data_IF_573681646104
#
_entry.id   IF_573681646104
#
_cell.length_a   1.000
_cell.length_b   1.000
_cell.length_c   1.000
_cell.angle_alpha   90.00
_cell.angle_beta   90.00
_cell.angle_gamma   90.00
#
_symmetry.space_group_name_H-M   'P 1'
#
loop_
_entity.id
_entity.type
_entity.pdbx_description
1 polymer ?
#
# COMPACT_ATOMS: atom_id res chain seq x y z
N UNK A 1 9.88 2.88 31.46
CA UNK A 1 8.80 3.18 30.45
C UNK A 1 8.30 2.50 29.35
N UNK A 2 7.09 2.97 29.55
CA UNK A 2 6.60 2.49 28.24
C UNK A 2 6.80 2.36 26.88
N UNK A 3 7.18 2.06 26.02
CA UNK A 3 7.62 2.04 24.80
C UNK A 3 6.63 2.76 23.91
N UNK A 4 6.46 3.63 22.85
CA UNK A 4 5.87 4.38 22.20
C UNK A 4 6.09 4.47 20.91
N UNK A 5 5.52 3.85 20.28
CA UNK A 5 5.43 3.62 18.97
C UNK A 5 4.46 4.79 17.97
N UNK A 6 5.20 5.59 17.04
CA UNK A 6 4.56 6.19 16.48
C UNK A 6 4.59 7.09 15.37
N UNK A 7 3.99 7.19 14.39
CA UNK A 7 4.55 7.80 12.94
C UNK A 7 4.98 9.20 13.05
N UNK A 8 5.83 9.35 12.96
CA UNK A 8 6.32 11.07 13.30
C UNK A 8 6.57 11.72 11.92
N UNK A 9 5.94 12.70 11.74
CA UNK A 9 5.95 13.95 11.09
C UNK A 9 6.61 12.94 8.99
N UNK A 10 5.16 12.59 9.09
CA UNK A 10 4.59 11.99 7.59
C UNK A 10 4.88 13.14 6.61
N UNK A 11 5.38 12.93 5.62
CA UNK A 11 5.12 13.95 4.14
C UNK A 11 4.32 13.51 4.07
N UNK A 12 3.26 14.64 3.04
CA UNK A 12 2.17 14.59 2.33
C UNK A 12 2.08 13.38 1.31
N UNK A 13 3.56 13.11 0.60
CA UNK A 13 4.36 11.94 -0.32
C UNK A 13 3.78 10.38 0.51
N UNK A 14 3.79 10.58 1.67
CA UNK A 14 4.38 9.44 2.15
C UNK A 14 3.15 8.38 2.63
N UNK A 15 2.82 7.24 1.65
CA UNK A 15 2.11 5.89 1.32
C UNK A 15 2.19 5.02 2.58
N UNK A 16 3.38 4.67 2.82
CA UNK A 16 3.80 3.62 4.09
C UNK A 16 4.96 3.69 4.84
N UNK A 17 5.12 3.53 6.06
CA UNK A 17 6.07 3.43 6.90
C UNK A 17 6.76 2.06 7.70
N UNK A 18 7.49 1.53 8.01
CA UNK A 18 7.77 0.53 8.88
C UNK A 18 8.79 0.94 10.14
N UNK A 19 7.99 0.89 11.20
CA UNK A 19 8.96 1.04 12.83
C UNK A 19 10.04 0.24 12.59
N UNK A 20 11.31 1.29 13.24
CA UNK A 20 12.60 0.59 12.77
C UNK A 20 12.95 -0.71 13.64
N UNK A 21 12.12 -0.47 14.76
CA UNK A 21 12.43 -1.73 16.10
C UNK A 21 11.38 -2.86 15.69
N UNK A 22 11.96 -3.84 15.93
CA UNK A 22 11.52 -5.54 16.20
C UNK A 22 11.09 -5.89 17.40
N UNK A 23 11.99 -5.18 18.70
CA UNK A 23 11.84 -5.76 19.95
C UNK A 23 11.06 -5.26 20.47
N UNK A 24 9.41 -4.98 19.89
CA UNK A 24 8.33 -5.01 20.73
C UNK A 24 8.36 -4.97 22.07
N UNK A 25 8.59 -4.10 23.33
CA UNK A 25 7.70 -4.90 24.65
C UNK A 25 6.29 -4.77 24.31
N UNK A 26 5.82 -6.01 26.29
CA UNK A 26 4.38 -6.23 25.91
C UNK A 26 3.95 -4.62 26.97
N UNK A 27 2.93 -4.78 26.37
CA UNK A 27 2.33 -2.60 27.56
C UNK A 27 2.55 -1.75 26.03
N UNK A 28 3.56 -1.54 24.93
CA UNK A 28 3.76 -0.38 24.20
C UNK A 28 2.77 0.18 23.94
N UNK A 29 2.95 1.27 23.73
CA UNK A 29 1.61 2.54 23.48
C UNK A 29 1.53 2.44 21.56
N UNK A 30 1.06 2.00 21.15
CA UNK A 30 0.83 2.41 19.57
C UNK A 30 -0.20 3.35 19.46
N UNK A 31 -0.02 4.72 18.57
CA UNK A 31 -0.56 5.69 18.54
C UNK A 31 -0.63 6.01 17.17
N UNK A 32 -2.06 5.94 16.37
CA UNK A 32 -2.46 5.94 15.17
C UNK A 32 -3.10 7.32 14.94
N UNK A 33 -2.86 8.34 14.21
CA UNK A 33 -3.56 9.08 13.21
C UNK A 33 -4.45 9.19 12.71
N UNK A 34 -5.89 10.33 12.46
CA UNK A 34 -6.83 10.14 12.26
C UNK A 34 -6.98 9.54 10.66
N UNK A 35 -5.93 9.70 9.91
CA UNK A 35 -5.94 9.38 8.54
C UNK A 35 -4.48 8.45 8.28
N UNK A 36 -3.98 7.26 9.27
CA UNK A 36 -3.41 6.19 9.38
C UNK A 36 -4.25 4.98 9.55
N UNK A 37 -3.45 3.75 9.09
CA UNK A 37 -3.66 2.76 9.87
C UNK A 37 -2.57 2.12 10.05
N UNK A 38 -2.71 1.46 11.55
CA UNK A 38 -0.89 0.51 11.55
C UNK A 38 -1.26 -0.81 11.47
N UNK A 39 -0.91 -1.63 10.59
CA UNK A 39 -0.45 -3.10 10.71
C UNK A 39 0.29 -3.68 11.50
N UNK A 40 -0.55 -4.44 13.17
CA UNK A 40 0.94 -5.27 13.78
C UNK A 40 0.90 -6.15 13.08
N UNK A 41 2.03 -6.93 12.84
CA UNK A 41 2.71 -8.31 13.38
C UNK A 41 3.20 -8.73 13.85
N UNK A 42 3.24 -10.07 14.08
CA UNK A 42 3.62 -10.82 15.22
C UNK A 42 3.87 -12.51 14.99
N UNK A 43 4.96 -12.87 14.92
CA UNK A 43 5.33 -14.28 14.62
C UNK A 43 5.09 -14.54 12.80
N UNK A 44 5.53 -13.42 12.07
CA UNK A 44 5.08 -13.22 10.89
C UNK A 44 4.13 -13.32 10.29
N UNK A 45 2.80 -13.64 10.95
CA UNK A 45 1.60 -13.00 10.52
C UNK A 45 0.72 -11.53 10.84
N UNK A 46 -0.04 -11.12 9.84
CA UNK A 46 -0.74 -9.91 10.94
C UNK A 46 -1.65 -10.78 11.73
N UNK A 47 -1.34 -9.67 12.61
CA UNK A 47 -2.19 -9.46 14.32
C UNK A 47 -3.43 -9.15 13.90
N UNK A 48 -3.28 -7.72 14.18
CA UNK A 48 -4.43 -7.29 14.15
C UNK A 48 -3.74 -5.63 12.90
N UNK A 49 -5.12 -5.22 12.69
CA UNK A 49 -4.85 -3.49 12.18
C UNK A 49 -5.70 -2.66 13.00
N UNK A 50 -5.04 -1.43 13.42
CA UNK A 50 -5.32 -0.54 14.06
C UNK A 50 -5.68 0.73 13.43
N UNK A 51 -7.08 1.07 14.11
CA UNK A 51 -7.83 2.32 13.13
C UNK A 51 -7.14 3.92 13.99
N UNK A 52 -7.26 4.75 13.95
CA UNK A 52 -7.03 6.10 14.63
C UNK A 52 -6.79 6.00 16.10
N UNK A 53 -6.39 5.92 16.98
CA UNK A 53 -6.26 6.28 18.61
C UNK A 53 -5.23 5.92 19.30
N UNK A 54 -5.40 5.28 20.87
CA UNK A 54 -4.35 5.02 21.42
C UNK A 54 -4.61 3.90 21.45
N UNK A 55 -3.95 2.65 21.19
CA UNK A 55 -3.80 1.14 21.56
C UNK A 55 -2.73 0.63 22.29
N UNK A 56 -3.00 -0.34 22.89
CA UNK A 56 -2.11 -1.10 24.01
C UNK A 56 -1.45 -2.23 23.34
N UNK A 57 -0.13 -2.41 22.64
CA UNK A 57 0.18 -3.74 22.15
C UNK A 57 0.26 -4.94 23.22
N UNK A 58 -0.36 -6.40 22.98
CA UNK A 58 0.03 -7.25 23.31
C UNK A 58 1.05 -8.50 22.56
N UNK A 59 1.97 -8.29 23.04
CA UNK A 59 3.25 -9.01 22.27
C UNK A 59 3.14 -10.48 23.36
N UNK A 60 4.54 -11.13 22.96
CA UNK A 60 5.05 -11.93 24.11
C UNK A 60 6.44 -11.95 24.54
N UNK A 61 6.63 -10.47 24.18
CA UNK A 61 8.39 -9.86 24.83
C UNK A 61 7.57 -9.15 26.17
N UNK A 62 7.55 -9.73 27.08
CA UNK A 62 7.55 -9.46 28.68
C UNK A 62 8.96 -9.33 28.85
N UNK A 63 9.53 -8.01 29.86
CA UNK A 63 10.66 -7.57 29.93
C UNK A 63 11.45 -8.55 31.36
N UNK A 64 10.33 -9.08 32.14
CA UNK A 64 10.56 -10.34 32.95
C UNK A 64 11.35 -11.35 32.74
N UNK A 65 10.40 -11.75 31.75
CA UNK A 65 10.62 -13.34 31.44
C UNK A 65 11.70 -13.66 30.16
N UNK A 66 11.50 -12.43 29.50
CA UNK A 66 12.89 -12.77 28.16
C UNK A 66 14.34 -12.65 29.17
N UNK A 67 14.16 -11.93 30.04
CA UNK A 67 15.70 -12.40 30.94
C UNK A 67 15.82 -12.99 31.55
N UNK A 68 15.17 -14.19 32.02
CA UNK A 68 15.12 -15.48 32.23
C UNK A 68 15.43 -16.57 31.62
N UNK A 69 14.36 -16.77 30.69
CA UNK A 69 14.58 -17.15 29.48
C UNK A 69 15.75 -17.54 28.72
N UNK A 70 16.25 -16.18 28.29
CA UNK A 70 17.64 -15.99 27.56
C UNK A 70 18.60 -16.62 28.49
N UNK A 71 18.95 -16.43 29.94
CA UNK A 71 19.43 -16.85 30.50
C UNK A 71 19.73 -18.56 30.93
N UNK A 72 18.22 -19.35 30.65
CA UNK A 72 18.30 -20.36 30.70
C UNK A 72 17.88 -21.34 30.35
N UNK A 73 17.57 -20.44 28.93
CA UNK A 73 17.20 -22.14 27.07
C UNK A 73 18.16 -21.60 26.46
N UNK A 74 19.42 -20.61 26.64
CA UNK A 74 20.64 -20.30 25.88
C UNK A 74 19.76 -19.47 24.50
N UNK A 75 18.81 -18.87 24.49
CA UNK A 75 18.74 -17.83 23.75
C UNK A 75 19.17 -16.84 23.57
N UNK A 76 20.80 -16.48 22.53
CA UNK A 76 21.49 -15.40 22.16
C UNK A 76 20.54 -14.41 21.72
N UNK A 77 19.01 -14.41 20.94
CA UNK A 77 18.25 -13.10 20.72
C UNK A 77 16.42 -13.16 20.98
N UNK A 78 15.98 -12.25 21.29
CA UNK A 78 14.56 -12.33 21.39
C UNK A 78 13.89 -13.17 20.23
N UNK A 79 13.07 -14.21 20.43
CA UNK A 79 12.47 -15.23 19.48
C UNK A 79 11.26 -14.20 18.88
N UNK A 80 10.81 -13.50 20.18
CA UNK A 80 9.26 -13.04 19.59
C UNK A 80 9.45 -11.47 19.02
N UNK A 81 10.10 -11.15 17.76
CA UNK A 81 9.53 -10.50 16.81
C UNK A 81 8.05 -10.52 16.06
N UNK A 82 8.05 -8.59 16.36
CA UNK A 82 6.91 -7.90 15.92
C UNK A 82 7.53 -7.25 14.71
N UNK A 83 6.80 -6.53 13.91
CA UNK A 83 6.68 -5.70 13.22
C UNK A 83 5.11 -4.56 13.40
N UNK A 84 5.19 -3.34 13.02
CA UNK A 84 4.87 -2.15 12.70
C UNK A 84 4.65 -1.43 11.62
N UNK A 85 3.66 -1.72 10.76
CA UNK A 85 3.95 -0.67 9.22
C UNK A 85 2.79 -0.10 9.30
N UNK A 86 2.47 1.29 9.46
CA UNK A 86 2.18 2.43 9.29
C UNK A 86 1.44 2.72 7.77
N UNK A 87 0.27 2.61 7.36
CA UNK A 87 -0.26 2.93 5.91
C UNK A 87 -1.65 4.30 6.49
N UNK A 88 -0.42 5.38 5.45
CA UNK A 88 -1.30 6.61 4.94
C UNK A 88 -2.36 5.90 4.32
N UNK A 89 -3.93 6.54 4.90
CA UNK A 89 -5.44 6.38 4.69
C UNK A 89 -5.57 7.43 3.82
N UNK A 90 -4.51 8.16 3.53
CA UNK A 90 -4.70 9.98 2.46
C UNK A 90 -5.55 9.22 1.34
N UNK A 91 -6.02 10.07 0.65
CA UNK A 91 -5.58 10.07 -1.24
C UNK A 91 -4.61 11.01 -1.63
N UNK A 92 -4.16 9.62 -2.61
CA UNK A 92 -2.93 10.45 -3.43
C UNK A 92 -3.47 10.91 -5.00
N UNK A 93 -2.50 11.21 -5.05
CA UNK A 93 -2.35 11.92 -7.03
C UNK A 93 -1.24 11.28 -7.55
N UNK A 94 -1.31 10.68 -8.41
CA UNK A 94 -0.37 10.19 -9.83
C UNK A 94 -0.86 10.56 -11.10
N UNK A 95 0.47 10.47 -11.47
CA UNK A 95 0.31 10.57 -13.17
C UNK A 95 0.70 8.88 -13.72
N UNK A 96 0.15 8.81 -14.96
CA UNK A 96 0.06 7.51 -15.88
C UNK A 96 0.35 8.03 -17.48
N UNK A 97 0.94 6.73 -18.19
CA UNK A 97 0.94 7.31 -19.75
C UNK A 97 1.87 5.98 -20.13
N UNK A 98 2.15 5.96 -21.03
CA UNK A 98 2.66 5.17 -22.25
C UNK A 98 2.09 5.26 -23.59
N UNK A 99 2.69 4.33 -24.34
CA UNK A 99 2.45 3.98 -25.53
C UNK A 99 1.88 2.23 -25.69
N UNK A 100 0.77 2.76 -26.36
CA UNK A 100 0.05 1.11 -27.11
C UNK A 100 -0.10 1.25 -29.01
N UNK A 101 -1.14 0.19 -29.29
CA UNK A 101 -1.85 0.41 -30.03
C UNK A 101 -2.87 -0.42 -30.49
N UNK A 102 -3.61 0.29 -31.22
CA UNK A 102 -5.25 -0.21 -31.61
C UNK A 102 -5.09 -1.44 -32.22
N UNK A 103 -6.71 -1.87 -32.06
CA UNK A 103 -6.71 -3.42 -32.78
C UNK A 103 -6.08 -3.65 -34.19
N UNK A 104 -5.95 -2.45 -34.80
CA UNK A 104 -5.55 -2.12 -36.22
C UNK A 104 -4.00 -1.72 -36.20
N UNK A 105 -3.45 -2.18 -35.04
CA UNK A 105 -1.63 -1.95 -35.20
C UNK A 105 -1.29 -0.60 -35.45
N UNK A 106 -2.35 0.57 -34.87
CA UNK A 106 -2.19 2.32 -35.44
C UNK A 106 -1.66 2.40 -34.10
N UNK A 107 -0.40 3.10 -33.89
CA UNK A 107 0.38 3.83 -32.11
C UNK A 107 -0.69 4.44 -32.04
N UNK A 108 -0.86 4.49 -30.76
CA UNK A 108 -1.56 5.03 -29.50
C UNK A 108 -0.66 5.48 -28.69
N UNK A 109 -0.67 7.14 -28.06
CA UNK A 109 -0.20 7.43 -26.99
C UNK A 109 -1.05 7.95 -25.99
N UNK A 110 -0.96 7.77 -24.74
CA UNK A 110 -1.99 8.36 -23.72
C UNK A 110 -1.49 8.98 -22.75
N UNK A 111 -1.76 9.67 -21.79
CA UNK A 111 -1.64 10.17 -20.82
C UNK A 111 -3.15 10.59 -19.62
N UNK A 112 -2.41 10.77 -18.40
CA UNK A 112 -3.61 11.22 -17.90
C UNK A 112 -3.12 11.67 -16.31
N UNK A 113 -4.11 11.30 -15.57
CA UNK A 113 -3.91 11.33 -13.80
C UNK A 113 -5.30 10.33 -13.22
N UNK A 114 -4.43 9.90 -11.96
CA UNK A 114 -4.99 8.92 -11.41
C UNK A 114 -5.14 9.40 -9.60
N UNK A 115 -6.08 8.97 -8.77
CA UNK A 115 -6.44 8.82 -7.56
C UNK A 115 -6.71 8.05 -6.98
N UNK A 116 -6.25 7.67 -6.05
CA UNK A 116 -6.52 6.48 -5.24
C UNK A 116 -6.14 6.70 -3.72
N UNK A 117 -7.07 5.82 -3.04
CA UNK A 117 -6.42 5.32 -1.81
C UNK A 117 -6.65 4.10 -1.31
N UNK A 118 -5.95 3.52 0.20
CA UNK A 118 -5.70 2.60 0.38
C UNK A 118 -6.89 2.57 1.99
N UNK A 119 -7.72 1.40 1.13
CA UNK A 119 -9.06 1.15 2.03
C UNK A 119 -8.89 -0.51 3.07
N UNK A 120 -7.68 -1.38 2.29
CA UNK A 120 -7.61 -2.25 3.44
C UNK A 120 -5.74 -2.19 3.28
N UNK A 121 -5.97 -1.78 4.67
CA UNK A 121 -3.98 -1.92 4.81
C UNK A 121 -3.57 -3.18 5.04
N UNK A 122 -4.23 -4.33 5.64
CA UNK A 122 -3.46 -5.48 5.88
C UNK A 122 -3.24 -6.06 4.51
N UNK A 123 -4.00 -6.01 3.18
CA UNK A 123 -4.03 -6.42 2.19
C UNK A 123 -3.04 -5.56 1.19
N UNK A 124 -2.81 -4.38 1.46
CA UNK A 124 -2.08 -3.54 0.88
C UNK A 124 -0.40 -4.09 1.36
N UNK A 125 -0.34 -4.50 2.61
CA UNK A 125 0.93 -4.21 3.23
C UNK A 125 1.12 -5.82 2.39
N UNK A 126 0.48 -7.00 2.95
CA UNK A 126 1.04 -7.82 2.39
C UNK A 126 1.05 -8.29 0.93
N UNK A 127 0.26 -7.95 0.05
CA UNK A 127 0.10 -7.50 -1.50
C UNK A 127 1.37 -6.89 -2.19
N UNK A 128 1.58 -5.34 -1.87
CA UNK A 128 2.54 -4.67 -2.26
C UNK A 128 3.77 -4.20 -1.40
N UNK A 129 4.12 -4.27 -0.04
CA UNK A 129 5.30 -4.01 0.80
C UNK A 129 6.09 -5.33 0.92
N UNK A 130 4.96 -6.18 1.24
CA UNK A 130 5.85 -7.57 1.87
C UNK A 130 6.43 -8.80 0.84
N UNK A 131 5.65 -8.65 -0.61
CA UNK A 131 5.65 -9.52 -1.60
C UNK A 131 7.20 -8.69 -2.40
N UNK A 132 7.32 -7.24 -2.07
CA UNK A 132 8.36 -7.11 -3.34
C UNK A 132 9.18 -6.49 -2.91
N UNK A 133 9.10 -5.59 -1.16
CA UNK A 133 10.01 -5.19 -0.17
C UNK A 133 10.32 -3.67 -0.11
N UNK A 134 9.01 -2.86 -1.25
CA UNK A 134 8.69 -1.87 -1.15
C UNK A 134 8.59 -1.31 -0.20
N UNK A 135 9.48 -0.69 0.64
CA UNK A 135 9.36 0.01 1.67
C UNK A 135 9.37 1.44 1.71
N UNK A 136 9.75 2.28 0.48
CA UNK A 136 9.51 3.66 0.44
C UNK A 136 7.97 3.71 -0.45
N UNK A 137 7.63 4.69 -0.32
CA UNK A 137 6.85 5.79 -1.15
C UNK A 137 6.78 5.73 -2.57
N UNK A 138 8.16 6.47 -3.05
CA UNK A 138 8.57 5.82 -4.32
C UNK A 138 8.04 4.76 -4.90
N UNK A 139 8.69 3.62 -4.50
CA UNK A 139 8.62 2.18 -4.86
C UNK A 139 7.03 2.12 -4.96
N UNK A 140 6.02 2.55 -3.99
CA UNK A 140 4.72 1.69 -4.02
C UNK A 140 4.48 2.58 -5.22
N UNK A 141 4.56 4.14 -5.32
CA UNK A 141 3.85 4.73 -6.35
C UNK A 141 4.60 4.15 -7.99
N UNK A 142 5.54 4.08 -8.28
CA UNK A 142 6.10 2.99 -9.05
C UNK A 142 4.92 2.13 -9.29
N UNK A 143 5.18 1.23 -8.50
CA UNK A 143 4.51 -0.04 -8.51
C UNK A 143 3.04 0.24 -9.14
N UNK A 144 2.19 1.14 -8.23
CA UNK A 144 0.63 1.16 -8.70
C UNK A 144 1.08 2.03 -10.19
N UNK A 145 1.85 2.72 -10.66
CA UNK A 145 1.96 3.38 -11.95
C UNK A 145 1.86 2.70 -13.30
N UNK A 146 2.72 1.43 -12.61
CA UNK A 146 3.36 0.06 -13.78
C UNK A 146 1.99 -0.16 -14.11
N UNK A 147 1.72 -0.97 -13.01
CA UNK A 147 0.44 -1.75 -12.78
C UNK A 147 -1.03 -1.13 -13.63
N UNK A 148 -1.17 0.52 -13.28
CA UNK A 148 -2.60 1.07 -14.40
C UNK A 148 -1.95 1.16 -15.62
N UNK A 149 -0.46 1.60 -16.03
CA UNK A 149 0.10 1.55 -17.35
C UNK A 149 -0.32 0.20 -18.09
N UNK A 150 -0.08 -1.40 -17.22
CA UNK A 150 -0.14 -2.41 -17.80
C UNK A 150 -1.63 -1.99 -18.38
N UNK A 151 -2.28 -2.21 -17.25
CA UNK A 151 -3.90 -2.58 -17.29
C UNK A 151 -4.95 -1.43 -18.41
N UNK A 152 -3.99 -0.03 -18.62
CA UNK A 152 -4.41 0.73 -19.95
C UNK A 152 -4.27 0.42 -21.22
N UNK A 153 -2.36 -0.29 -21.29
CA UNK A 153 -2.13 -0.92 -22.48
C UNK A 153 -3.28 -2.17 -22.79
N UNK A 154 -3.64 -2.84 -21.93
CA UNK A 154 -4.29 -3.80 -22.50
C UNK A 154 -5.44 -3.85 -22.60
N UNK A 155 -6.19 -2.26 -21.81
CA UNK A 155 -7.49 -2.50 -22.71
C UNK A 155 -7.65 -1.32 -23.55
N UNK A 156 -6.99 -0.51 -23.89
CA UNK A 156 -6.89 0.11 -25.28
C UNK A 156 -6.44 -0.43 -26.23
N UNK A 157 -5.50 -1.45 -26.12
CA UNK A 157 -5.58 -2.03 -27.55
C UNK A 157 -6.66 -2.84 -27.96
N UNK A 158 -7.50 -3.27 -27.16
CA UNK A 158 -9.42 -4.18 -27.74
C UNK A 158 -9.86 -3.23 -28.19
N UNK A 159 -9.77 -1.71 -28.49
CA UNK A 159 -10.33 -0.38 -29.20
C UNK A 159 -9.58 -0.39 -30.75
N UNK A 160 -10.66 -0.21 -31.71
CA UNK A 160 -10.61 0.59 -33.36
C UNK A 160 -9.85 2.28 -32.61
N UNK A 161 -9.11 2.89 -33.71
CA UNK A 161 -8.38 4.10 -33.67
C UNK A 161 -9.62 4.99 -33.36
N UNK A 162 -10.46 4.87 -34.57
CA UNK A 162 -11.86 5.51 -34.66
C UNK A 162 -12.57 4.94 -33.14
N UNK A 163 -12.72 4.36 -32.45
CA UNK A 163 -13.72 4.16 -31.72
C UNK A 163 -13.01 5.03 -30.72
N UNK A 164 -11.54 4.71 -30.25
CA UNK A 164 -11.01 6.23 -29.27
C UNK A 164 -11.16 7.61 -29.53
N UNK A 165 -11.45 7.57 -30.85
CA UNK A 165 -11.23 9.19 -30.51
C UNK A 165 -12.94 9.65 -30.78
N UNK A 166 -13.79 8.98 -31.62
CA UNK A 166 -14.89 9.32 -31.25
C UNK A 166 -16.02 8.77 -30.00
N UNK A 167 -15.26 8.68 -29.63
CA UNK A 167 -16.60 7.60 -28.12
C UNK A 167 -15.13 7.50 -26.70
N UNK A 168 -13.83 8.42 -26.75
CA UNK A 168 -13.28 8.48 -25.79
C UNK A 168 -13.94 8.80 -24.16
N UNK A 169 -14.58 9.13 -24.11
CA UNK A 169 -15.58 9.27 -22.75
C UNK A 169 -16.15 7.88 -22.32
N UNK A 170 -16.47 7.27 -23.27
CA UNK A 170 -17.45 5.66 -23.13
C UNK A 170 -15.68 4.61 -22.76
N UNK A 171 -14.95 4.81 -23.49
CA UNK A 171 -14.02 3.98 -23.47
C UNK A 171 -12.60 4.56 -22.41
N UNK A 172 -12.59 5.48 -21.96
CA UNK A 172 -12.15 6.10 -20.83
C UNK A 172 -12.87 5.70 -19.33
N UNK A 173 -14.54 5.40 -19.14
CA UNK A 173 -15.27 4.73 -18.57
C UNK A 173 -15.07 3.27 -18.04
N UNK A 174 -14.73 2.85 -18.94
CA UNK A 174 -14.72 1.35 -19.34
C UNK A 174 -13.49 1.16 -18.59
N UNK A 175 -12.33 1.55 -19.40
CA UNK A 175 -10.95 1.42 -18.68
C UNK A 175 -10.51 1.73 -17.04
N UNK A 176 -11.38 2.99 -16.81
CA UNK A 176 -11.36 3.02 -15.41
C UNK A 176 -12.13 1.55 -14.65
N UNK A 177 -12.70 1.54 -14.76
CA UNK A 177 -13.85 0.52 -14.36
C UNK A 177 -12.80 -1.03 -13.93
N UNK A 178 -12.40 -1.40 -14.77
CA UNK A 178 -11.49 -2.48 -14.61
C UNK A 178 -10.04 -2.36 -13.92
N UNK A 179 -9.47 -1.19 -14.49
CA UNK A 179 -8.63 -0.37 -13.41
C UNK A 179 -8.70 -0.54 -11.58
N UNK A 180 -10.20 -0.20 -11.59
CA UNK A 180 -10.32 0.09 -10.47
C UNK A 180 -10.70 -1.57 -9.75
N UNK A 181 -11.18 -2.44 -10.03
CA UNK A 181 -11.36 -3.89 -9.94
C UNK A 181 -10.27 -4.43 -9.44
N UNK A 182 -9.24 -4.40 -10.46
CA UNK A 182 -7.39 -4.52 -10.46
C UNK A 182 -7.24 -3.96 -8.93
N UNK A 183 -7.26 -2.52 -8.88
CA UNK A 183 -6.60 -1.52 -7.14
C UNK A 183 -7.46 -2.52 -6.50
N UNK A 184 -8.43 -3.20 -5.91
CA UNK A 184 -9.26 -3.86 -5.29
C UNK A 184 -8.26 -4.65 -4.85
N UNK A 185 -7.71 -5.65 -5.63
CA UNK A 185 -7.27 -6.82 -4.93
C UNK A 185 -5.93 -6.81 -4.50
N UNK A 186 -5.11 -5.77 -3.98
CA UNK A 186 -3.97 -5.02 -3.61
C UNK A 186 -5.03 -4.22 -2.12
N UNK A 187 -5.33 -4.05 -1.85
CA UNK A 187 -6.06 -3.51 -0.68
C UNK A 187 -6.22 -1.88 -1.04
N UNK A 188 -6.28 -1.25 -2.39
CA UNK A 188 -6.46 0.14 -3.12
C UNK A 188 -7.98 0.31 -3.26
N UNK A 189 -8.22 1.22 -3.75
CA UNK A 189 -9.11 1.83 -4.41
C UNK A 189 -8.96 3.10 -5.14
N UNK A 190 -9.60 2.65 -6.52
CA UNK A 190 -9.22 4.27 -6.95
C UNK A 190 -10.42 5.14 -6.80
N UNK A 191 -10.08 6.08 -6.42
CA UNK A 191 -11.12 7.30 -6.39
C UNK A 191 -11.52 8.00 -7.77
N UNK A 192 -10.28 8.13 -8.25
CA UNK A 192 -11.02 8.83 -9.77
C UNK A 192 -9.85 8.39 -10.75
N UNK A 193 -10.07 8.44 -12.20
CA UNK A 193 -8.61 8.41 -12.84
C UNK A 193 -8.94 9.14 -14.26
N UNK A 194 -8.32 9.76 -15.45
CA UNK A 194 -8.93 10.82 -15.70
C UNK A 194 -7.49 10.73 -17.05
N UNK A 195 -8.03 10.05 -18.60
CA UNK A 195 -7.01 10.26 -19.56
C UNK A 195 -7.20 11.80 -20.08
N UNK A 196 -5.86 12.47 -20.38
CA UNK A 196 -6.27 14.11 -20.35
C UNK A 196 -5.58 14.00 -21.99
N UNK A 197 -5.02 12.62 -22.87
CA UNK A 197 -4.61 12.97 -24.01
C UNK A 197 -4.87 11.11 -24.42
N UNK A 198 -5.00 11.05 -25.36
CA UNK A 198 -4.58 9.74 -26.38
C UNK A 198 -4.59 10.19 -27.85
#
# INVERSE_FOLDING_TARGET
MPQVIEWVNPSGEDVVWRYPMEDITWGAQLIVHEMEAAVFFRDGKVYEVFGPGRHTLTTQNLPLLTGVLSRIAGFDRNPFKCMVIYVSMKRFAGKFGGRTQTVEIAPLMFHGSYWFQIKDPSLFVMEVVGRQSLFTTTDVNEYIRGYINEAALKQLSTYSIFNVFTNLPIVSSEVKVRIAEELTRFGMELTDLRFEGV
#
